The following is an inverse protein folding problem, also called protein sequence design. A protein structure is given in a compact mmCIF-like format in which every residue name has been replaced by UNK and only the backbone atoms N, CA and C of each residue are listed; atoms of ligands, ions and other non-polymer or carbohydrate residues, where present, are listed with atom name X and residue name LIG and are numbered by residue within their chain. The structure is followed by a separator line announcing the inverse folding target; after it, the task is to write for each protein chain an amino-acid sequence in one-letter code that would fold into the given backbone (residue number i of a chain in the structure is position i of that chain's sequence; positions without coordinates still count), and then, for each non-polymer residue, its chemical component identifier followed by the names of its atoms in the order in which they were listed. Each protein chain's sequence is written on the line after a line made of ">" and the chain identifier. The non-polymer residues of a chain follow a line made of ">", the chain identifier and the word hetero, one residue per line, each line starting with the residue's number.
data_IF_547856413451
#
_entry.id   IF_547856413451
#
_cell.length_a   1.000
_cell.length_b   1.000
_cell.length_c   1.000
_cell.angle_alpha   90.00
_cell.angle_beta   90.00
_cell.angle_gamma   90.00
#
_symmetry.space_group_name_H-M   'P 1'
#
loop_
_entity.id
_entity.type
_entity.pdbx_description
1 polymer ?
#
# COMPACT_ATOMS: atom_id res chain seq x y z
N UNK A 1 41.96 30.10 -14.12
CA UNK A 1 41.02 30.03 -15.37
C UNK A 1 39.64 29.10 -15.65
N UNK A 2 40.47 27.48 -15.73
CA UNK A 2 39.64 26.32 -16.09
C UNK A 2 38.92 26.08 -14.55
N UNK A 3 39.99 26.26 -13.26
CA UNK A 3 39.06 25.82 -11.91
C UNK A 3 37.88 26.79 -11.56
N UNK A 4 38.03 27.78 -11.60
CA UNK A 4 37.26 29.11 -11.56
C UNK A 4 36.50 28.74 -12.33
N UNK A 5 35.92 27.99 -13.63
CA UNK A 5 34.71 27.74 -14.46
C UNK A 5 34.64 26.93 -13.48
N UNK A 6 34.99 25.82 -13.13
CA UNK A 6 34.92 24.62 -12.62
C UNK A 6 33.67 24.81 -11.02
N UNK A 7 34.60 25.48 -10.58
CA UNK A 7 33.76 26.59 -9.06
C UNK A 7 32.50 27.07 -9.57
N UNK A 8 32.07 27.85 -10.66
CA UNK A 8 31.17 28.54 -11.11
C UNK A 8 29.88 27.61 -11.95
N UNK A 9 30.66 26.23 -12.05
CA UNK A 9 29.74 25.31 -12.55
C UNK A 9 28.76 24.68 -11.39
N UNK A 10 29.83 24.29 -10.39
CA UNK A 10 29.18 23.14 -9.32
C UNK A 10 28.72 24.41 -8.25
N UNK A 11 28.81 25.83 -8.06
CA UNK A 11 27.78 26.53 -7.55
C UNK A 11 26.82 26.65 -8.08
N UNK A 12 26.35 26.79 -9.51
CA UNK A 12 25.11 26.59 -10.11
C UNK A 12 24.75 25.46 -10.11
N UNK A 13 25.18 24.48 -9.81
CA UNK A 13 24.71 23.02 -9.82
C UNK A 13 24.25 22.70 -8.27
N UNK A 14 24.64 23.08 -7.28
CA UNK A 14 24.09 23.56 -5.69
C UNK A 14 23.50 24.15 -5.79
N UNK A 15 22.97 25.14 -6.07
CA UNK A 15 21.98 26.47 -6.09
C UNK A 15 20.53 25.52 -6.98
N UNK A 16 20.81 24.76 -8.27
CA UNK A 16 19.71 24.25 -9.33
C UNK A 16 19.51 23.13 -7.64
N UNK A 17 20.14 22.38 -7.23
CA UNK A 17 19.88 21.27 -6.52
C UNK A 17 19.13 21.83 -5.04
N UNK A 18 19.38 23.00 -4.15
CA UNK A 18 19.13 23.80 -2.98
C UNK A 18 17.65 24.03 -3.65
N UNK A 19 17.41 24.35 -4.77
CA UNK A 19 16.43 25.35 -5.52
C UNK A 19 15.29 23.73 -5.85
N UNK A 20 15.76 23.06 -6.28
CA UNK A 20 14.84 21.80 -6.54
C UNK A 20 14.41 20.85 -5.03
N UNK A 21 15.11 20.96 -4.34
CA UNK A 21 15.17 20.10 -2.56
C UNK A 21 14.10 21.01 -2.25
N UNK A 22 13.74 22.32 -2.51
CA UNK A 22 12.73 23.37 -1.81
C UNK A 22 11.31 23.16 -2.44
N UNK A 23 11.49 23.19 -4.17
CA UNK A 23 10.19 22.91 -4.29
C UNK A 23 9.92 21.42 -4.04
N UNK A 24 10.04 20.48 -4.30
CA UNK A 24 10.21 19.22 -4.19
C UNK A 24 9.66 18.90 -2.34
N UNK A 25 10.12 19.93 -1.36
CA UNK A 25 9.53 19.86 0.07
C UNK A 25 8.25 20.12 0.05
N UNK A 26 8.04 21.59 -0.97
CA UNK A 26 6.41 22.64 -0.80
C UNK A 26 5.95 21.07 -1.40
N UNK A 27 5.75 20.69 -2.58
CA UNK A 27 4.45 19.92 -3.01
C UNK A 27 5.05 18.50 -2.08
N UNK A 28 5.59 18.15 -1.56
CA UNK A 28 5.11 17.20 -0.46
C UNK A 28 4.33 17.42 0.69
N UNK A 29 4.64 18.61 1.37
CA UNK A 29 3.78 19.13 2.39
C UNK A 29 2.38 19.23 1.67
N UNK A 30 2.25 19.79 0.59
CA UNK A 30 0.63 20.36 0.01
C UNK A 30 0.21 18.89 -0.73
N UNK A 31 0.67 17.91 -0.91
CA UNK A 31 0.81 16.23 -1.06
C UNK A 31 -0.13 15.86 0.26
N UNK A 32 0.82 16.25 1.06
CA UNK A 32 0.51 15.91 2.67
C UNK A 32 -0.70 16.35 3.29
N UNK A 33 -1.10 17.45 3.20
CA UNK A 33 -2.16 18.33 3.47
C UNK A 33 -3.40 17.65 2.17
N UNK A 34 -3.48 17.59 1.36
CA UNK A 34 -4.05 17.20 0.25
C UNK A 34 -5.04 15.57 1.01
N UNK A 35 -3.91 14.76 1.35
CA UNK A 35 -4.18 13.29 1.69
C UNK A 35 -4.96 13.28 3.47
N UNK A 36 -4.56 14.35 3.95
CA UNK A 36 -5.54 14.69 5.40
C UNK A 36 -6.90 14.67 5.09
N UNK A 37 -7.11 16.09 4.24
CA UNK A 37 -8.35 16.02 3.89
C UNK A 37 -8.98 15.01 2.92
N UNK A 38 -8.62 14.46 2.27
CA UNK A 38 -9.23 13.23 1.45
C UNK A 38 -9.55 11.76 3.07
N UNK A 39 -8.62 11.68 3.32
CA UNK A 39 -9.05 11.19 4.76
C UNK A 39 -10.03 11.45 5.62
N UNK A 40 -9.80 12.48 5.89
CA UNK A 40 -10.99 13.13 6.57
C UNK A 40 -12.61 13.50 6.09
N UNK A 41 -12.61 13.51 5.06
CA UNK A 41 -13.58 13.49 4.19
C UNK A 41 -14.05 12.03 3.77
N UNK A 42 -13.51 11.18 3.36
CA UNK A 42 -14.19 9.50 3.69
C UNK A 42 -14.13 9.20 4.99
N UNK A 43 -14.02 9.69 6.11
CA UNK A 43 -14.31 9.06 7.53
C UNK A 43 -15.41 9.70 7.43
N UNK A 44 -15.78 11.43 7.24
CA UNK A 44 -16.93 11.98 7.49
C UNK A 44 -18.22 11.15 6.43
N UNK A 45 -18.10 10.72 5.40
CA UNK A 45 -18.84 10.05 4.05
C UNK A 45 -19.11 8.35 5.46
N UNK A 46 -18.60 8.31 5.73
CA UNK A 46 -18.78 6.74 6.72
C UNK A 46 -19.35 7.32 7.72
N UNK A 47 -19.13 8.14 8.14
CA UNK A 47 -19.78 8.38 9.58
C UNK A 47 -21.32 8.82 9.02
N UNK A 48 -21.41 9.66 8.11
CA UNK A 48 -22.96 9.77 7.73
C UNK A 48 -23.57 8.76 7.21
N UNK A 49 -22.89 7.55 6.20
CA UNK A 49 -24.10 6.23 5.93
C UNK A 49 -24.31 5.92 7.21
N UNK A 50 -23.07 5.72 8.24
CA UNK A 50 -23.57 4.90 9.63
C UNK A 50 -24.45 5.25 10.76
N UNK A 51 -24.79 6.75 10.30
CA UNK A 51 -25.93 7.66 11.03
C UNK A 51 -27.50 7.05 10.07
N UNK A 52 -27.08 7.28 8.62
CA UNK A 52 -28.37 7.19 8.04
C UNK A 52 -28.56 5.34 8.13
N UNK A 53 -27.93 4.33 8.51
CA UNK A 53 -28.38 3.53 8.56
C UNK A 53 -28.81 3.41 10.06
N UNK A 54 -28.00 3.73 10.90
CA UNK A 54 -29.16 3.95 12.40
C UNK A 54 -30.43 4.23 12.29
N UNK A 55 -30.53 5.28 11.76
CA UNK A 55 -31.79 6.16 10.92
C UNK A 55 -33.09 5.08 10.62
N UNK A 56 -32.33 4.66 9.48
CA UNK A 56 -33.46 3.36 9.27
C UNK A 56 -33.79 2.33 10.21
N UNK A 57 -32.26 1.98 10.88
CA UNK A 57 -32.99 0.57 11.64
C UNK A 57 -33.81 1.22 12.70
N UNK A 58 -33.77 2.62 13.22
CA UNK A 58 -34.90 2.88 14.08
C UNK A 58 -36.43 3.57 13.62
N UNK A 59 -36.54 3.24 11.94
CA UNK A 59 -37.80 3.58 11.59
C UNK A 59 -38.20 5.09 12.08
N UNK A 60 -36.65 6.28 12.05
CA UNK A 60 -37.13 7.36 11.98
C UNK A 60 -36.92 7.96 10.55
N UNK A 61 -36.68 7.51 9.68
CA UNK A 61 -36.26 8.01 8.77
C UNK A 61 -37.14 7.43 7.38
N UNK A 62 -37.22 8.33 6.64
CA UNK A 62 -38.36 7.72 5.78
C UNK A 62 -38.21 6.78 4.62
N UNK A 63 -37.85 5.80 3.58
CA UNK A 63 -37.08 4.91 3.03
C UNK A 63 -37.05 5.66 1.33
N UNK A 64 -38.10 6.47 0.73
CA UNK A 64 -37.82 7.21 -0.32
C UNK A 64 -36.10 8.05 0.18
N UNK A 65 -36.65 8.83 1.01
CA UNK A 65 -35.80 9.64 1.59
C UNK A 65 -34.28 9.30 1.84
N UNK A 66 -34.28 8.07 2.46
CA UNK A 66 -32.99 7.49 2.84
C UNK A 66 -31.94 6.80 1.59
N UNK A 67 -32.99 6.45 0.13
CA UNK A 67 -32.26 6.10 -0.99
C UNK A 67 -31.44 7.71 -1.40
N UNK A 68 -32.24 8.51 -1.31
CA UNK A 68 -31.74 9.66 -2.17
C UNK A 68 -30.61 10.08 -1.55
N UNK A 69 -30.55 10.04 -0.01
CA UNK A 69 -29.22 10.54 0.33
C UNK A 69 -28.36 9.57 0.43
N UNK A 70 -28.19 8.24 0.46
CA UNK A 70 -27.44 6.97 0.08
C UNK A 70 -26.76 7.14 -1.18
N UNK A 71 -27.68 7.82 -2.74
CA UNK A 71 -27.21 8.12 -3.70
C UNK A 71 -26.47 9.12 -3.76
N UNK A 72 -26.56 10.09 -2.97
CA UNK A 72 -25.75 11.55 -2.73
C UNK A 72 -24.45 11.49 -2.32
N UNK A 73 -24.41 10.38 -1.29
CA UNK A 73 -23.30 9.67 -0.30
C UNK A 73 -22.25 9.25 -1.35
N UNK A 74 -23.08 8.03 -2.33
CA UNK A 74 -22.72 7.11 -2.98
C UNK A 74 -21.98 7.80 -4.46
N UNK A 75 -22.38 8.66 -4.64
CA UNK A 75 -21.76 10.06 -5.81
C UNK A 75 -20.47 10.81 -5.13
N UNK A 76 -20.63 11.43 -3.81
CA UNK A 76 -19.84 11.99 -3.25
C UNK A 76 -18.54 10.83 -2.90
N UNK A 77 -18.56 9.29 -2.63
CA UNK A 77 -17.70 8.67 -2.88
C UNK A 77 -17.05 8.09 -4.51
N UNK A 78 -17.51 8.19 -4.82
CA UNK A 78 -17.37 8.04 -6.42
C UNK A 78 -16.32 9.56 -7.05
N UNK A 79 -16.81 10.22 -6.81
CA UNK A 79 -15.91 11.33 -6.73
C UNK A 79 -14.76 11.57 -5.93
N UNK A 80 -14.70 10.71 -4.80
CA UNK A 80 -13.47 10.62 -4.06
C UNK A 80 -12.63 9.70 -4.62
N UNK A 81 -13.17 8.50 -5.15
CA UNK A 81 -12.20 6.86 -5.08
C UNK A 81 -12.04 6.92 -6.50
N UNK A 82 -12.85 7.31 -7.58
CA UNK A 82 -12.92 7.27 -9.29
C UNK A 82 -12.10 8.56 -9.64
N UNK A 83 -11.95 9.87 -9.30
CA UNK A 83 -11.07 11.31 -9.30
C UNK A 83 -10.00 11.18 -9.41
N UNK A 84 -8.98 12.20 -9.36
CA UNK A 84 -7.88 12.40 -9.31
C UNK A 84 -7.34 12.57 -7.27
N UNK A 85 -8.35 12.81 -6.69
CA UNK A 85 -8.39 12.46 -5.26
C UNK A 85 -8.25 11.45 -4.76
N UNK A 86 -8.62 10.24 -5.57
CA UNK A 86 -8.22 8.77 -5.24
C UNK A 86 -6.80 8.47 -5.21
N UNK A 87 -5.82 9.26 -6.03
CA UNK A 87 -4.31 9.33 -5.49
C UNK A 87 -3.72 9.63 -4.53
N UNK A 88 -4.24 10.54 -3.25
CA UNK A 88 -4.11 10.31 -2.13
C UNK A 88 -5.02 9.81 -0.86
N UNK A 89 -5.89 9.07 -1.51
CA UNK A 89 -6.63 8.11 -0.28
C UNK A 89 -5.51 6.58 -0.09
N UNK A 90 -5.52 6.44 0.86
CA UNK A 90 -4.87 5.27 0.81
C UNK A 90 -5.41 4.05 0.25
N UNK A 91 -4.22 3.04 -0.87
CA UNK A 91 -4.59 2.12 -1.94
C UNK A 91 -5.44 1.06 -0.86
N UNK A 92 -6.63 0.57 -0.81
CA UNK A 92 -6.91 -0.19 -0.35
C UNK A 92 -6.46 -1.71 -0.36
N UNK A 93 -5.21 -1.76 0.32
CA UNK A 93 -4.67 -3.29 0.43
C UNK A 93 -5.43 -4.41 0.84
N UNK A 94 -5.91 -4.98 -0.38
CA UNK A 94 -6.66 -6.25 -0.22
C UNK A 94 -6.29 -7.25 0.97
N UNK A 95 -6.85 -6.59 1.93
CA UNK A 95 -6.48 -8.09 3.28
C UNK A 95 -5.15 -7.85 4.04
N UNK A 96 -5.63 -8.57 4.88
CA UNK A 96 -4.17 -8.33 5.91
C UNK A 96 -2.93 -9.64 5.63
N UNK A 97 -3.43 -10.08 4.86
CA UNK A 97 -2.28 -10.85 4.00
C UNK A 97 -1.41 -10.22 3.30
N UNK A 98 -2.28 -9.91 1.96
CA UNK A 98 -0.79 -9.15 1.08
C UNK A 98 0.02 -8.00 1.63
N UNK A 99 -0.77 -7.07 2.90
CA UNK A 99 -0.41 -6.13 3.93
C UNK A 99 1.11 -6.94 4.45
N UNK A 100 0.95 -8.03 4.95
CA UNK A 100 2.06 -8.96 5.48
C UNK A 100 3.46 -9.49 4.33
N UNK A 101 2.82 -9.25 2.88
CA UNK A 101 4.04 -10.32 2.09
C UNK A 101 4.11 -8.59 1.55
N UNK A 102 3.45 -7.59 1.34
CA UNK A 102 4.05 -6.65 0.71
C UNK A 102 4.38 -5.67 1.48
N UNK A 103 4.50 -5.58 3.04
CA UNK A 103 4.20 -4.59 3.90
C UNK A 103 3.29 -3.41 3.57
N UNK A 104 3.41 -1.75 4.01
CA UNK A 104 2.90 -0.97 3.81
C UNK A 104 3.25 -0.38 2.68
N UNK A 105 2.97 -1.05 1.23
CA UNK A 105 3.03 -0.69 0.08
C UNK A 105 2.07 0.60 -0.26
N UNK A 106 2.68 1.77 -0.27
CA UNK A 106 2.22 3.29 -0.68
C UNK A 106 2.64 3.04 -2.27
N UNK A 107 1.78 2.17 -3.06
CA UNK A 107 2.73 1.61 -4.37
C UNK A 107 2.69 3.83 -5.36
N UNK A 108 2.22 4.67 -4.85
CA UNK A 108 2.39 5.90 -5.62
C UNK A 108 2.94 6.62 -5.18
N UNK A 109 4.33 6.21 -4.86
CA UNK A 109 5.38 7.10 -5.20
C UNK A 109 6.34 7.66 -6.40
N UNK A 110 5.84 8.62 -6.07
CA UNK A 110 6.27 9.84 -7.61
C UNK A 110 7.20 10.21 -7.97
N UNK A 111 8.66 9.85 -7.11
CA UNK A 111 9.95 9.87 -6.86
C UNK A 111 11.27 9.59 -7.17
N UNK A 112 11.93 9.85 -7.66
CA UNK A 112 13.29 8.88 -7.89
C UNK A 112 14.29 8.65 -6.71
N UNK A 113 14.04 9.10 -5.59
CA UNK A 113 14.43 8.13 -4.57
C UNK A 113 13.92 7.09 -3.79
N UNK A 114 12.55 7.33 -4.45
CA UNK A 114 11.82 5.79 -4.25
C UNK A 114 12.74 4.97 -5.19
N UNK A 115 13.04 4.90 -6.04
CA UNK A 115 13.78 3.97 -6.84
C UNK A 115 14.84 3.24 -6.48
N UNK A 116 15.53 4.26 -5.05
CA UNK A 116 16.58 2.90 -4.09
C UNK A 116 15.97 2.48 -3.39
N UNK A 117 14.29 3.39 -2.76
CA UNK A 117 13.50 2.24 -1.41
C UNK A 117 12.57 1.32 -2.65
N UNK A 118 12.82 1.25 -3.21
CA UNK A 118 11.87 0.15 -4.69
C UNK A 118 12.89 -0.97 -4.77
N UNK A 119 14.56 -0.88 -4.90
CA UNK A 119 15.31 -1.45 -4.76
C UNK A 119 15.44 -2.23 -3.11
N UNK A 120 15.52 -1.92 -2.47
CA UNK A 120 15.36 -1.81 -0.91
C UNK A 120 13.93 -2.99 -0.44
N UNK A 121 12.94 -2.60 -1.22
CA UNK A 121 11.57 -3.46 -0.96
C UNK A 121 11.66 -4.70 -1.56
N UNK A 122 12.21 -4.51 -3.17
CA UNK A 122 12.35 -5.72 -3.86
C UNK A 122 12.99 -6.54 -2.97
N UNK A 123 14.56 -6.10 -2.25
CA UNK A 123 15.56 -6.87 -1.85
C UNK A 123 15.05 -7.43 -0.41
N UNK A 124 13.43 -6.65 -0.06
CA UNK A 124 13.21 -6.99 1.29
C UNK A 124 12.56 -7.51 1.03
N UNK A 125 11.46 -8.22 0.11
CA UNK A 125 10.56 -8.98 -0.97
C UNK A 125 11.64 -10.22 -0.79
N UNK A 126 12.56 -9.97 -1.77
CA UNK A 126 13.61 -10.86 -2.29
C UNK A 126 14.12 -12.00 -0.80
N UNK A 127 14.58 -11.31 -0.04
CA UNK A 127 15.11 -11.90 1.48
C UNK A 127 13.55 -12.39 2.10
N UNK A 128 12.29 -11.79 2.33
CA UNK A 128 11.24 -12.53 2.82
C UNK A 128 10.58 -13.48 2.47
N UNK A 129 10.70 -13.57 0.64
CA UNK A 129 10.29 -14.75 0.26
C UNK A 129 11.27 -15.73 -0.08
N UNK A 130 12.85 -15.86 0.06
CA UNK A 130 13.50 -16.42 0.57
C UNK A 130 13.65 -17.17 1.82
N UNK A 131 13.56 -16.49 3.11
CA UNK A 131 13.02 -16.87 4.56
C UNK A 131 11.82 -17.71 4.32
N UNK A 132 10.83 -17.13 3.88
CA UNK A 132 9.46 -18.17 3.38
C UNK A 132 10.21 -19.73 3.13
N UNK A 133 10.66 -19.83 1.66
CA UNK A 133 11.31 -20.64 0.91
C UNK A 133 12.35 -21.42 1.66
N UNK A 134 13.04 -20.97 2.55
CA UNK A 134 13.78 -21.25 3.84
C UNK A 134 13.12 -22.47 4.53
N UNK A 135 12.48 -21.53 5.51
CA UNK A 135 11.77 -22.37 6.95
C UNK A 135 10.85 -23.24 6.15
N UNK A 136 9.82 -23.21 5.32
CA UNK A 136 8.61 -23.73 4.91
C UNK A 136 9.35 -25.07 4.54
N UNK A 137 10.83 -25.34 3.59
CA UNK A 137 11.15 -26.82 4.13
C UNK A 137 12.36 -27.20 4.96
N UNK A 138 12.48 -26.16 5.94
CA UNK A 138 13.05 -26.59 7.40
C UNK A 138 11.52 -27.21 8.19
N UNK A 139 10.73 -26.51 8.18
CA UNK A 139 9.51 -27.09 9.05
C UNK A 139 9.04 -28.33 8.55
N UNK A 140 9.05 -28.60 6.91
CA UNK A 140 8.22 -30.25 6.82
C UNK A 140 9.75 -30.76 7.26
N UNK A 141 10.88 -30.53 6.91
CA UNK A 141 12.23 -31.37 7.09
C UNK A 141 12.40 -32.28 9.06
N UNK A 142 12.13 -30.73 9.47
CA UNK A 142 11.89 -31.26 11.23
C UNK A 142 10.79 -32.15 11.73
N UNK A 143 9.48 -32.07 11.04
CA UNK A 143 8.20 -32.66 11.04
C UNK A 143 8.51 -33.62 10.49
N UNK A 144 9.28 -34.04 9.19
CA UNK A 144 9.77 -35.58 8.98
C UNK A 144 10.68 -35.93 10.03
N UNK A 145 11.40 -35.67 10.36
CA UNK A 145 12.50 -35.91 11.89
C UNK A 145 11.62 -36.04 12.58
N UNK A 146 10.57 -35.98 13.15
CA UNK A 146 10.04 -36.30 14.46
C UNK A 146 8.58 -36.92 14.49
N UNK A 147 8.19 -37.05 13.24
CA UNK A 147 6.61 -37.56 13.33
C UNK A 147 6.87 -38.74 12.03
N UNK A 148 7.68 -38.92 11.11
CA UNK A 148 8.04 -40.28 10.52
C UNK A 148 9.56 -40.76 10.48
N UNK A 149 9.45 -41.83 11.31
CA UNK A 149 10.88 -42.38 11.10
C UNK A 149 11.30 -43.17 9.57
N UNK A 150 10.88 -42.41 8.34
CA UNK A 150 11.39 -42.66 7.32
C UNK A 150 10.40 -43.43 6.37
N UNK A 151 9.37 -42.82 6.76
CA UNK A 151 7.88 -43.29 5.48
C UNK A 151 7.79 -42.06 4.97
N UNK A 152 7.74 -41.86 3.81
CA UNK A 152 7.05 -40.37 3.40
C UNK A 152 5.89 -40.24 2.96
N UNK A 153 4.60 -40.00 3.79
CA UNK A 153 3.35 -39.77 3.26
C UNK A 153 3.21 -38.67 2.15
N UNK A 154 2.16 -38.94 1.51
CA UNK A 154 2.24 -38.30 0.20
C UNK A 154 1.70 -36.58 0.64
N UNK A 155 1.29 -36.10 1.67
CA UNK A 155 0.88 -35.04 2.71
C UNK A 155 2.23 -33.38 2.28
N UNK A 156 3.47 -34.05 3.03
CA UNK A 156 4.38 -33.12 2.35
C UNK A 156 4.59 -32.83 0.96
N UNK A 157 4.79 -33.66 0.09
CA UNK A 157 4.76 -33.33 -1.52
C UNK A 157 3.77 -32.48 -1.96
N UNK A 158 2.84 -33.11 -1.50
CA UNK A 158 1.18 -32.25 -2.05
C UNK A 158 1.37 -31.00 -1.53
N UNK A 159 1.77 -31.01 -0.40
CA UNK A 159 1.55 -29.20 0.08
C UNK A 159 2.84 -28.29 -0.17
N UNK A 160 4.10 -29.10 -0.57
CA UNK A 160 5.32 -28.16 -1.36
C UNK A 160 4.78 -28.06 -2.65
N UNK A 161 4.13 -29.27 -3.43
CA UNK A 161 3.64 -28.88 -4.74
C UNK A 161 2.17 -27.63 -4.86
N UNK A 162 1.30 -27.42 -3.73
CA UNK A 162 0.67 -26.45 -3.99
C UNK A 162 1.08 -25.45 -3.12
N UNK A 163 2.18 -25.18 -2.74
CA UNK A 163 2.79 -23.89 -2.25
C UNK A 163 3.54 -23.46 -3.12
N UNK A 164 4.15 -24.18 -4.26
CA UNK A 164 4.95 -23.60 -5.11
C UNK A 164 4.01 -23.24 -6.62
N UNK A 165 2.70 -24.10 -6.61
CA UNK A 165 1.95 -23.21 -7.47
C UNK A 165 1.46 -21.94 -6.75
N UNK A 166 0.99 -21.95 -6.07
CA UNK A 166 0.64 -20.60 -5.31
C UNK A 166 1.72 -19.39 -5.15
N UNK A 167 2.80 -19.42 -5.68
CA UNK A 167 3.93 -19.05 -5.72
C UNK A 167 3.99 -18.06 -6.78
N UNK A 168 3.97 -19.00 -7.90
CA UNK A 168 3.92 -19.16 -9.49
C UNK A 168 2.67 -18.36 -10.04
N UNK A 169 1.89 -18.24 -10.10
CA UNK A 169 0.10 -17.84 -9.88
C UNK A 169 0.06 -16.79 -9.05
#
# INVERSE_FOLDING_TARGET
>A
KLEEKVGRVMDQARELHESGASLLWKISNEEQSLRQKAISLESSIRRVRSLINSLISKKLLDPEFARKLEEDLQRASSILTDGEAAAFLPAEAQGRFLRMFLGPINVRASRKEVQLKVKEEYNSYRDRTAFLFLLFPLTLLILKSWIWEGCLPAFPVQLYEAWLLFLYT
#
